data_IF_537918778238
#
_entry.id   IF_537918778238
#
_cell.length_a   1.000
_cell.length_b   1.000
_cell.length_c   1.000
_cell.angle_alpha   90.00
_cell.angle_beta   90.00
_cell.angle_gamma   90.00
#
_symmetry.space_group_name_H-M   'P 1'
#
loop_
_entity.id
_entity.type
_entity.pdbx_description
1 polymer ?
#
# COMPACT_ATOMS: atom_id res chain seq x y z
N UNK A 1 6.65 14.94 8.67
CA UNK A 1 7.88 14.46 8.15
C UNK A 1 8.06 12.46 8.33
N UNK A 2 8.08 11.97 9.28
CA UNK A 2 8.04 10.39 9.56
C UNK A 2 7.29 9.56 8.43
N UNK A 3 6.08 10.40 8.21
CA UNK A 3 5.44 9.19 6.68
C UNK A 3 5.89 8.81 5.91
N UNK A 4 6.48 10.31 5.19
CA UNK A 4 7.42 10.37 4.01
C UNK A 4 8.32 9.80 3.64
N UNK A 5 9.30 9.79 5.43
CA UNK A 5 10.34 9.12 5.31
C UNK A 5 10.66 7.67 5.17
N UNK A 6 9.35 7.09 5.68
CA UNK A 6 9.14 5.81 6.20
C UNK A 6 8.90 5.18 4.73
N UNK A 7 7.89 5.83 3.55
CA UNK A 7 7.45 5.52 1.80
C UNK A 7 9.36 5.09 1.53
N UNK A 8 9.79 6.71 1.26
CA UNK A 8 11.13 6.62 0.92
C UNK A 8 12.08 5.60 1.22
N UNK A 9 12.11 5.28 2.64
CA UNK A 9 12.63 3.98 2.69
C UNK A 9 12.62 2.85 2.22
N UNK A 10 11.44 2.62 2.12
CA UNK A 10 10.79 1.37 1.32
C UNK A 10 11.39 1.05 -0.03
N UNK A 11 10.87 2.54 -0.73
CA UNK A 11 11.16 2.62 -1.78
C UNK A 11 12.79 2.04 -2.05
N UNK A 12 13.51 2.95 -1.09
CA UNK A 12 15.17 2.56 -1.74
C UNK A 12 15.30 1.27 -1.42
N UNK A 13 14.93 0.61 -0.33
CA UNK A 13 15.06 -1.08 0.20
C UNK A 13 14.69 -2.08 -1.14
N UNK A 14 13.57 -1.63 -2.01
CA UNK A 14 12.79 -2.12 -2.89
C UNK A 14 13.78 -1.97 -3.95
N UNK A 15 14.37 -0.80 -4.15
CA UNK A 15 15.23 -0.56 -5.48
C UNK A 15 16.79 -1.25 -5.06
N UNK A 16 17.14 -1.12 -3.90
CA UNK A 16 18.21 -2.29 -3.86
C UNK A 16 18.08 -3.58 -4.00
N UNK A 17 16.67 -4.39 -3.44
CA UNK A 17 16.47 -5.84 -3.69
C UNK A 17 16.39 -5.82 -5.25
N UNK A 18 15.90 -4.95 -5.96
CA UNK A 18 15.80 -5.14 -7.28
C UNK A 18 16.88 -5.17 -8.25
N UNK A 19 17.85 -3.91 -7.90
CA UNK A 19 19.71 -3.99 -8.58
C UNK A 19 20.38 -5.44 -7.93
N UNK A 20 20.17 -5.59 -6.70
CA UNK A 20 21.27 -6.47 -5.99
C UNK A 20 20.31 -7.90 -6.83
N UNK A 21 19.18 -7.81 -6.83
CA UNK A 21 18.76 -9.39 -7.58
C UNK A 21 19.11 -9.11 -9.37
N UNK A 22 19.16 -8.08 -10.10
CA UNK A 22 19.15 -7.77 -11.00
C UNK A 22 21.40 -8.27 -11.46
N UNK A 23 21.73 -7.54 -10.58
CA UNK A 23 23.27 -8.04 -10.31
C UNK A 23 23.83 -9.28 -10.71
N UNK A 24 22.70 -9.64 -9.60
CA UNK A 24 23.10 -11.41 -8.96
C UNK A 24 22.92 -12.26 -10.10
N UNK A 25 21.25 -12.25 -11.34
CA UNK A 25 20.69 -12.68 -12.61
C UNK A 25 22.38 -12.58 -13.26
N UNK A 26 22.82 -11.62 -13.48
CA UNK A 26 23.93 -11.66 -14.36
C UNK A 26 25.05 -12.22 -14.09
N UNK A 27 25.39 -12.52 -12.96
CA UNK A 27 26.56 -13.26 -12.50
C UNK A 27 26.04 -14.58 -12.35
N UNK A 28 25.09 -15.40 -12.22
CA UNK A 28 24.49 -16.68 -12.29
C UNK A 28 23.86 -17.32 -13.67
N UNK A 29 23.89 -15.99 -14.84
CA UNK A 29 22.81 -16.78 -15.85
C UNK A 29 24.48 -16.43 -17.20
N UNK A 30 24.38 -17.17 -17.54
CA UNK A 30 25.22 -16.78 -18.94
C UNK A 30 24.59 -15.63 -19.53
N UNK A 31 25.35 -14.70 -20.37
CA UNK A 31 25.31 -13.62 -20.98
C UNK A 31 23.94 -13.66 -21.95
N UNK A 32 23.11 -13.41 -22.19
CA UNK A 32 22.03 -13.54 -23.31
C UNK A 32 22.64 -13.31 -24.68
N UNK A 33 22.59 -14.34 -25.48
CA UNK A 33 23.09 -14.39 -26.89
C UNK A 33 22.36 -12.74 -27.57
N UNK A 34 24.08 -11.87 -27.84
CA UNK A 34 23.71 -10.52 -28.59
C UNK A 34 22.43 -10.63 -29.85
N UNK A 35 21.43 -9.65 -29.54
CA UNK A 35 20.39 -10.24 -30.36
C UNK A 35 20.64 -9.74 -32.20
N UNK A 36 21.86 -9.61 -32.07
CA UNK A 36 21.91 -9.49 -33.75
C UNK A 36 22.93 -10.60 -34.62
N UNK A 37 23.17 -11.75 -33.51
CA UNK A 37 24.29 -12.12 -34.46
C UNK A 37 24.08 -13.95 -34.79
N UNK A 38 23.18 -14.64 -34.19
CA UNK A 38 22.37 -15.49 -34.80
C UNK A 38 21.24 -16.06 -34.79
N UNK A 39 20.59 -17.17 -35.38
CA UNK A 39 19.59 -18.03 -35.82
C UNK A 39 18.66 -18.70 -34.59
N UNK A 40 17.34 -17.62 -34.28
CA UNK A 40 16.22 -17.63 -33.73
C UNK A 40 16.55 -19.40 -33.21
N UNK A 41 16.75 -19.81 -32.03
CA UNK A 41 16.29 -21.18 -31.34
C UNK A 41 15.08 -20.39 -30.01
N UNK A 42 14.58 -20.19 -30.40
CA UNK A 42 13.64 -19.61 -29.32
C UNK A 42 12.91 -20.00 -27.90
N UNK A 43 13.27 -20.90 -27.87
CA UNK A 43 13.30 -21.87 -26.86
C UNK A 43 14.04 -22.57 -25.58
N UNK A 44 16.07 -22.32 -26.06
CA UNK A 44 16.93 -22.79 -25.05
C UNK A 44 17.18 -22.14 -24.20
N UNK A 45 17.96 -20.55 -24.42
CA UNK A 45 18.61 -20.43 -23.47
C UNK A 45 18.31 -18.72 -22.84
N UNK A 46 17.08 -18.56 -24.08
CA UNK A 46 16.46 -17.60 -23.87
C UNK A 46 15.12 -17.32 -22.87
N UNK A 47 14.81 -18.82 -23.00
CA UNK A 47 13.37 -19.22 -21.78
C UNK A 47 14.09 -18.71 -20.61
N UNK A 48 15.60 -19.19 -19.92
CA UNK A 48 15.66 -18.91 -18.94
C UNK A 48 15.69 -17.37 -18.74
N UNK A 49 16.53 -16.70 -18.98
CA UNK A 49 16.33 -16.10 -18.96
C UNK A 49 14.74 -15.27 -18.66
N UNK A 50 14.22 -14.81 -19.65
CA UNK A 50 12.65 -14.28 -19.94
C UNK A 50 12.21 -15.24 -18.72
N UNK A 51 12.32 -16.58 -18.36
CA UNK A 51 11.45 -16.73 -17.10
C UNK A 51 11.93 -15.95 -15.67
N UNK A 52 13.40 -15.55 -16.05
CA UNK A 52 14.09 -14.85 -14.13
C UNK A 52 13.38 -13.55 -14.40
N UNK A 53 13.58 -12.59 -15.71
CA UNK A 53 12.99 -11.31 -15.54
C UNK A 53 11.53 -11.28 -15.02
N UNK A 54 10.86 -12.27 -15.58
CA UNK A 54 9.35 -12.18 -15.33
C UNK A 54 9.32 -12.52 -14.05
N UNK A 55 10.02 -13.55 -13.36
CA UNK A 55 9.67 -13.45 -11.73
C UNK A 55 10.20 -12.33 -11.16
N UNK A 56 11.49 -11.99 -11.49
CA UNK A 56 11.52 -10.33 -10.56
C UNK A 56 10.70 -9.61 -10.89
N UNK A 57 10.18 -9.21 -11.86
CA UNK A 57 9.07 -8.14 -12.44
C UNK A 57 7.75 -8.66 -11.46
N UNK A 58 7.23 -9.75 -11.84
CA UNK A 58 6.61 -9.94 -10.75
C UNK A 58 6.70 -9.83 -9.28
N UNK A 59 7.76 -10.11 -8.65
CA UNK A 59 7.94 -9.99 -7.26
C UNK A 59 7.91 -8.40 -7.13
N UNK A 60 8.84 -7.48 -7.78
CA UNK A 60 8.63 -6.26 -7.92
C UNK A 60 7.99 -5.56 -7.78
N UNK A 61 6.84 -6.03 -8.56
CA UNK A 61 5.14 -5.38 -9.11
C UNK A 61 4.85 -5.92 -7.18
N UNK A 62 4.83 -6.99 -7.14
CA UNK A 62 4.23 -7.54 -6.02
C UNK A 62 4.35 -6.66 -5.26
N UNK A 63 5.67 -6.96 -4.37
CA UNK A 63 6.58 -5.73 -3.02
C UNK A 63 5.69 -4.14 -3.38
N UNK A 64 6.29 -3.67 -4.68
CA UNK A 64 5.92 -2.25 -4.69
C UNK A 64 4.56 -2.55 -4.06
N UNK A 65 3.45 -2.81 -4.62
CA UNK A 65 2.13 -3.07 -4.46
C UNK A 65 1.92 -2.95 -2.55
N UNK A 66 2.39 -3.72 -2.13
CA UNK A 66 2.39 -3.96 -0.74
C UNK A 66 3.14 -3.05 0.08
N UNK A 67 3.62 -2.28 -0.48
CA UNK A 67 4.51 -1.04 0.24
C UNK A 67 3.80 0.06 0.16
N UNK A 68 3.03 0.14 -0.86
CA UNK A 68 1.61 1.48 -1.30
C UNK A 68 0.48 0.95 -0.08
N UNK A 69 0.18 -0.50 -0.68
CA UNK A 69 -1.10 -0.91 0.38
C UNK A 69 -0.29 -0.47 2.12
N UNK A 70 0.93 -1.07 2.14
CA UNK A 70 0.92 -0.93 4.30
C UNK A 70 1.36 0.72 4.24
N UNK A 71 1.15 1.56 3.01
CA UNK A 71 1.68 3.45 3.17
C UNK A 71 0.45 3.87 3.61
N UNK A 72 -0.98 2.95 2.79
CA UNK A 72 -2.55 3.68 2.73
C UNK A 72 -3.08 2.97 4.23
N UNK A 73 -2.68 2.57 5.52
CA UNK A 73 -2.85 1.72 6.35
C UNK A 73 -1.87 2.51 7.36
N UNK A 74 -1.48 3.50 7.05
CA UNK A 74 -0.32 4.37 8.40
C UNK A 74 -1.16 5.85 8.81
N UNK A 75 -0.70 6.16 9.89
CA UNK A 75 -1.25 7.51 9.85
C UNK A 75 -0.47 8.19 9.43
N UNK A 76 -0.35 9.55 9.03
CA UNK A 76 -0.16 10.84 8.24
C UNK A 76 0.50 11.25 9.23
N UNK A 77 0.49 11.61 10.28
CA UNK A 77 0.82 12.09 11.72
C UNK A 77 2.37 11.36 12.00
N UNK A 78 1.67 10.26 12.71
CA UNK A 78 3.23 9.23 13.26
C UNK A 78 3.45 8.18 12.72
N UNK A 79 3.64 8.05 11.44
CA UNK A 79 3.51 7.01 10.49
C UNK A 79 3.46 5.24 10.80
N UNK A 80 2.39 5.40 12.31
CA UNK A 80 2.23 3.76 12.69
C UNK A 80 0.90 3.20 11.98
N UNK A 81 1.04 1.86 12.27
CA UNK A 81 -0.24 1.38 11.64
C UNK A 81 -1.39 1.45 12.08
N UNK A 82 -2.51 1.81 11.24
CA UNK A 82 -3.82 2.02 11.82
C UNK A 82 -4.47 0.76 12.72
N UNK A 83 -5.14 0.45 13.43
CA UNK A 83 -6.03 -0.41 14.23
C UNK A 83 -7.11 -0.32 14.22
N UNK A 84 -7.60 -1.35 14.81
CA UNK A 84 -9.21 -1.39 15.34
C UNK A 84 -10.13 -0.58 13.80
N UNK A 85 -10.32 -1.65 13.21
CA UNK A 85 -11.61 -1.63 11.95
C UNK A 85 -12.84 -1.50 12.65
N UNK A 86 -13.22 -0.81 12.73
CA UNK A 86 -15.00 -0.42 13.42
C UNK A 86 -15.68 -0.23 12.13
N UNK A 87 -16.64 -1.23 12.05
CA UNK A 87 -17.55 -1.23 10.81
C UNK A 87 -18.71 -0.66 11.46
N UNK A 88 -19.20 0.74 10.89
CA UNK A 88 -19.51 1.71 10.72
C UNK A 88 -21.35 1.68 9.35
N UNK A 89 -22.37 1.05 9.90
CA UNK A 89 -23.22 1.24 8.94
C UNK A 89 -23.55 -0.58 9.00
N UNK A 90 -24.66 -1.01 8.78
CA UNK A 90 -25.06 -2.56 8.44
C UNK A 90 -25.28 -3.21 7.16
N UNK A 91 -24.50 -3.93 6.55
CA UNK A 91 -25.01 -4.42 5.14
C UNK A 91 -26.78 -4.59 4.91
N UNK A 92 -27.38 -5.50 6.17
CA UNK A 92 -28.72 -5.58 6.40
C UNK A 92 -29.26 -4.56 5.75
N UNK A 93 -29.13 -2.99 6.09
CA UNK A 93 -29.77 -1.58 6.03
C UNK A 93 -28.82 -0.80 5.17
N UNK A 94 -28.18 -1.47 4.44
CA UNK A 94 -27.29 -0.54 3.13
C UNK A 94 -28.12 0.40 2.31
N UNK A 95 -29.56 -0.02 2.19
CA UNK A 95 -30.52 1.20 1.33
C UNK A 95 -31.03 2.28 2.53
N UNK A 96 -31.11 2.02 3.72
CA UNK A 96 -31.38 2.99 4.51
C UNK A 96 -30.54 3.88 5.24
N UNK A 97 -29.50 3.15 5.64
CA UNK A 97 -28.47 3.78 6.19
C UNK A 97 -26.93 4.60 5.30
N UNK A 98 -26.95 3.66 4.42
CA UNK A 98 -26.05 3.93 3.39
C UNK A 98 -24.98 2.72 3.55
N UNK A 99 -23.82 2.93 1.94
CA UNK A 99 -22.70 1.88 2.87
C UNK A 99 -22.46 2.02 3.67
N UNK A 100 -21.94 0.59 4.02
CA UNK A 100 -21.21 0.28 5.34
C UNK A 100 -19.35 0.76 5.18
N UNK A 101 -18.78 1.57 5.88
CA UNK A 101 -17.74 1.75 6.27
C UNK A 101 -17.37 1.51 7.06
N UNK A 102 -15.40 1.14 6.78
CA UNK A 102 -14.53 1.00 7.82
C UNK A 102 -13.91 1.91 8.44
N UNK A 103 -13.69 1.93 9.46
CA UNK A 103 -12.88 3.06 10.22
C UNK A 103 -11.76 2.38 10.93
N UNK A 104 -10.27 2.91 10.60
CA UNK A 104 -9.61 2.61 10.77
C UNK A 104 -8.76 3.19 12.20
N UNK A 105 -8.48 3.02 13.48
CA UNK A 105 -7.98 4.27 13.90
C UNK A 105 -6.65 4.79 14.54
N UNK A 106 -6.21 5.68 14.24
CA UNK A 106 -4.92 5.80 14.96
C UNK A 106 -4.62 5.39 15.73
N UNK A 107 -3.59 4.89 16.90
CA UNK A 107 -3.89 4.12 18.62
C UNK A 107 -3.12 5.38 19.23
N UNK A 108 -2.71 6.60 18.74
CA UNK A 108 -2.57 7.70 19.56
C UNK A 108 -3.43 8.96 19.40
N UNK A 109 -4.38 8.47 18.50
CA UNK A 109 -5.90 9.45 18.59
C UNK A 109 -5.38 10.89 16.65
N UNK A 110 -4.51 10.51 16.58
CA UNK A 110 -4.32 11.28 15.49
C UNK A 110 -5.06 11.72 14.14
N UNK A 111 -6.06 10.63 14.23
CA UNK A 111 -7.19 10.64 13.01
C UNK A 111 -7.26 9.08 12.99
N UNK A 112 -8.49 9.16 12.19
CA UNK A 112 -9.06 8.10 11.69
C UNK A 112 -9.18 7.73 10.23
N UNK A 113 -9.25 6.68 9.44
CA UNK A 113 -9.05 6.28 7.94
C UNK A 113 -10.28 5.84 7.72
N UNK A 114 -11.45 6.09 7.08
CA UNK A 114 -12.78 5.94 6.31
C UNK A 114 -12.26 5.69 5.09
N UNK A 115 -12.63 3.82 5.12
CA UNK A 115 -12.26 3.05 3.85
C UNK A 115 -13.69 2.05 3.78
N UNK A 116 -14.26 2.78 2.48
CA UNK A 116 -15.53 1.87 1.76
C UNK A 116 -15.96 0.48 1.95
N UNK A 117 -16.17 -0.33 2.66
CA UNK A 117 -16.72 -1.58 2.31
C UNK A 117 -17.18 -2.55 1.64
N UNK A 118 -17.78 -1.77 0.65
CA UNK A 118 -18.11 -2.24 -0.80
C UNK A 118 -17.92 -1.22 -1.90
N UNK A 119 -17.05 -1.82 -2.43
CA UNK A 119 -16.77 -0.85 -3.92
C UNK A 119 -17.40 -1.38 -5.18
N UNK A 120 -18.57 -0.99 -5.50
CA UNK A 120 -19.41 -1.02 -6.44
C UNK A 120 -18.84 0.41 -7.44
N UNK A 121 -18.53 0.01 -8.85
CA UNK A 121 -18.85 0.83 -9.74
C UNK A 121 -18.86 2.47 -9.48
N UNK A 122 -17.56 2.94 -9.13
CA UNK A 122 -16.91 4.46 -8.44
C UNK A 122 -15.41 4.30 -7.79
N UNK A 123 -14.96 5.43 -7.73
CA UNK A 123 -14.05 5.07 -7.09
C UNK A 123 -14.00 5.81 -5.81
N UNK A 124 -15.00 5.58 -4.35
CA UNK A 124 -15.20 5.85 -3.83
C UNK A 124 -14.06 5.65 -3.25
N UNK A 125 -13.06 7.36 -2.57
CA UNK A 125 -11.81 7.34 -2.20
C UNK A 125 -11.72 7.25 -0.78
N UNK A 126 -10.57 6.89 0.20
CA UNK A 126 -10.21 6.66 1.38
C UNK A 126 -10.23 7.95 1.65
N UNK A 127 -11.49 8.18 2.50
CA UNK A 127 -10.99 9.48 3.34
C UNK A 127 -10.73 9.58 4.50
N UNK A 128 -9.54 10.51 4.91
CA UNK A 128 -8.82 10.53 5.94
C UNK A 128 -9.61 11.99 7.21
N UNK A 129 -10.08 11.52 8.59
CA UNK A 129 -10.15 12.61 9.03
C UNK A 129 -9.11 12.55 9.84
N UNK A 130 -8.41 14.19 10.10
CA UNK A 130 -7.72 14.24 10.83
C UNK A 130 -8.82 14.67 12.77
N UNK A 131 -8.26 13.94 14.04
CA UNK A 131 -9.20 14.69 14.97
C UNK A 131 -8.10 15.92 15.41
N UNK A 132 -8.38 17.09 15.28
CA UNK A 132 -7.32 18.16 15.55
C UNK A 132 -7.58 18.36 16.97
N UNK A 133 -8.14 17.83 17.36
CA UNK A 133 -8.46 18.29 19.12
C UNK A 133 -9.73 17.41 19.77
N UNK A 134 -9.11 16.21 19.93
CA UNK A 134 -9.55 15.57 20.49
C UNK A 134 -10.26 15.95 22.24
N UNK A 135 -9.42 16.42 22.84
CA UNK A 135 -9.41 17.38 23.87
C UNK A 135 -10.42 18.41 23.99
N UNK A 136 -10.21 19.60 22.77
CA UNK A 136 -10.95 20.46 22.66
C UNK A 136 -12.41 19.74 22.96
N UNK A 137 -12.79 19.47 21.92
CA UNK A 137 -14.03 18.59 21.62
C UNK A 137 -14.84 17.90 23.06
N UNK A 138 -13.93 17.41 23.58
CA UNK A 138 -14.30 16.68 24.76
C UNK A 138 -14.84 17.71 25.87
N UNK A 139 -13.74 18.78 26.25
CA UNK A 139 -13.85 19.55 26.89
C UNK A 139 -15.31 20.72 26.37
N UNK A 140 -14.96 20.77 24.92
CA UNK A 140 -16.54 21.44 24.48
C UNK A 140 -17.89 20.97 25.00
N UNK A 141 -17.84 19.37 24.89
CA UNK A 141 -19.12 18.43 25.15
C UNK A 141 -19.31 18.56 26.93
N UNK A 142 -18.44 19.16 27.55
CA UNK A 142 -18.25 18.54 28.63
C UNK A 142 -19.15 20.28 29.48
N UNK A 143 -18.94 21.35 28.23
CA UNK A 143 -19.61 22.73 29.21
C UNK A 143 -21.30 22.20 29.25
N UNK A 144 -21.35 22.77 29.95
CA UNK A 144 -23.35 22.93 30.78
C UNK A 144 -23.61 23.76 29.44
N UNK A 145 -24.76 23.36 28.71
CA UNK A 145 -25.34 24.26 27.87
C UNK A 145 -26.31 25.07 28.41
N UNK A 146 -25.84 26.03 29.04
CA UNK A 146 -26.63 27.34 29.54
C UNK A 146 -27.85 28.45 28.45
#
# INVERSE_FOLDING_TARGET
MRYWAILLLKLAGLAAFVEGTWRLLHLLLPPPAAFLYHHFRPFGRDLTWTVAILLLFLAATGLLYATVVDQVFRCRKCGRRLRMPVLRGSYSKMLQEGRPKFEYICPYGHGTLSVPGTRFQGRDPNVWHSNKDLWESLVAADRPQN
#
